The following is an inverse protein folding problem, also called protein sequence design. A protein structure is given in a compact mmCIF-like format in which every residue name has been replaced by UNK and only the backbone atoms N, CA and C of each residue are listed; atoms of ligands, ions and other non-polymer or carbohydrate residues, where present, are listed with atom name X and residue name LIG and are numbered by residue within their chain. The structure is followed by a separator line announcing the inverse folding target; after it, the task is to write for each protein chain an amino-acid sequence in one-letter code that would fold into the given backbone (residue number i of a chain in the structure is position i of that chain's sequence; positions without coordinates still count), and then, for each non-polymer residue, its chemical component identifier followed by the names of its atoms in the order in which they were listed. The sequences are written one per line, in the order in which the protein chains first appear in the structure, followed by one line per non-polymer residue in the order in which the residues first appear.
data_IF_689185866259
#
_entry.id   IF_689185866259
#
_cell.length_a   1.000
_cell.length_b   1.000
_cell.length_c   1.000
_cell.angle_alpha   90.00
_cell.angle_beta   90.00
_cell.angle_gamma   90.00
#
_symmetry.space_group_name_H-M   'P 1'
#
loop_
_entity.id
_entity.type
_entity.pdbx_description
1 polymer ?
#
# COMPACT_ATOMS: atom_id res chain seq x y z
N UNK A 1 4.39 -13.20 -16.61
CA UNK A 1 5.01 -11.79 -15.87
C UNK A 1 3.05 -11.51 -14.72
N UNK A 2 3.80 -12.17 -13.37
CA UNK A 2 2.92 -12.26 -12.04
C UNK A 2 1.14 -11.01 -12.57
N UNK A 3 0.26 -11.40 -12.60
CA UNK A 3 -0.84 -10.31 -12.54
C UNK A 3 -0.76 -9.52 -11.14
N UNK A 4 -0.63 -10.23 -10.45
CA UNK A 4 -0.77 -10.07 -8.91
C UNK A 4 -0.04 -8.74 -8.16
N UNK A 5 1.50 -8.98 -8.67
CA UNK A 5 2.40 -7.88 -8.48
C UNK A 5 2.66 -6.37 -9.60
N UNK A 6 1.62 -6.34 -10.38
CA UNK A 6 1.24 -5.13 -11.47
C UNK A 6 -0.13 -4.56 -11.09
N UNK A 7 -1.03 -5.70 -10.18
CA UNK A 7 -2.45 -4.78 -9.97
C UNK A 7 -2.20 -4.01 -8.43
N UNK A 8 -1.04 -4.29 -7.86
CA UNK A 8 -0.44 -3.77 -6.70
C UNK A 8 -0.12 -2.71 -6.43
N UNK A 9 0.78 -2.43 -7.76
CA UNK A 9 1.63 -1.22 -8.07
C UNK A 9 1.23 -0.41 -9.28
N UNK A 10 -0.09 -0.51 -9.87
CA UNK A 10 -0.79 0.27 -10.95
C UNK A 10 -1.99 0.29 -10.60
N UNK A 11 -2.08 1.51 -11.00
CA UNK A 11 -3.77 2.38 -10.94
C UNK A 11 -5.03 1.55 -11.18
N UNK A 12 -6.28 1.86 -10.98
CA UNK A 12 -7.40 0.90 -11.42
C UNK A 12 -7.21 0.40 -13.23
N UNK A 13 -6.51 0.43 -14.01
CA UNK A 13 -5.95 0.46 -15.07
C UNK A 13 -5.11 -0.85 -15.77
N UNK A 14 -4.44 -1.45 -14.50
CA UNK A 14 -3.76 -2.40 -14.05
C UNK A 14 -2.70 -2.40 -15.42
N UNK A 15 -2.13 -0.43 -15.74
CA UNK A 15 -1.16 -0.67 -16.60
C UNK A 15 -0.28 1.07 -16.48
N UNK A 16 -0.86 1.70 -15.66
CA UNK A 16 -0.51 3.11 -15.15
C UNK A 16 0.14 2.71 -13.88
N UNK A 17 1.61 3.14 -13.82
CA UNK A 17 2.62 3.08 -12.50
C UNK A 17 1.67 4.33 -11.59
N UNK A 18 1.28 3.72 -10.21
CA UNK A 18 0.70 4.43 -9.16
C UNK A 18 1.64 4.89 -7.92
N UNK A 19 2.79 5.89 -7.91
CA UNK A 19 3.62 6.36 -7.14
C UNK A 19 2.47 6.10 -5.91
N UNK A 20 1.63 6.87 -5.78
CA UNK A 20 1.03 6.40 -4.59
C UNK A 20 0.58 5.14 -3.82
N UNK A 21 0.38 4.28 -4.45
CA UNK A 21 -0.14 2.98 -4.31
C UNK A 21 1.67 1.96 -4.19
N UNK A 22 2.30 2.75 -5.18
CA UNK A 22 3.81 1.99 -4.59
C UNK A 22 4.51 2.79 -3.18
N UNK A 23 4.23 3.95 -3.15
CA UNK A 23 4.90 4.37 -1.46
C UNK A 23 3.87 3.64 -0.47
N UNK A 24 2.72 3.42 -0.24
CA UNK A 24 1.66 2.65 0.54
C UNK A 24 2.62 1.40 0.94
N UNK A 25 2.75 0.44 -0.07
CA UNK A 25 3.29 -0.87 -0.40
C UNK A 25 4.35 -0.56 0.41
N UNK A 26 5.00 0.14 -0.24
CA UNK A 26 7.47 0.41 0.72
C UNK A 26 7.31 0.88 2.13
N UNK A 27 6.02 1.89 2.62
CA UNK A 27 5.72 2.58 3.45
C UNK A 27 5.26 0.63 4.67
N UNK A 28 4.72 0.25 4.36
CA UNK A 28 3.99 -0.99 4.59
C UNK A 28 5.52 -1.97 4.97
N UNK A 29 5.83 -2.27 3.59
CA UNK A 29 6.95 -3.01 3.87
C UNK A 29 8.63 -2.42 5.05
N UNK A 30 8.56 -1.71 4.97
CA UNK A 30 9.16 -0.59 5.99
C UNK A 30 8.76 -1.16 7.35
N UNK A 31 7.59 -0.63 7.52
CA UNK A 31 7.27 -0.67 8.96
C UNK A 31 6.80 -2.68 9.30
N UNK A 32 6.77 -3.27 8.75
CA UNK A 32 6.88 -4.87 8.83
C UNK A 32 8.50 -5.35 9.30
N UNK A 33 9.30 -4.66 8.35
CA UNK A 33 10.80 -5.23 8.46
C UNK A 33 11.45 -4.34 9.19
N UNK A 34 11.10 -3.58 9.98
CA UNK A 34 11.13 -2.54 11.13
C UNK A 34 10.82 -3.24 12.80
N UNK A 35 9.74 -4.45 12.28
CA UNK A 35 8.45 -4.62 13.62
C UNK A 35 9.32 -5.91 13.93
N UNK A 36 9.47 -6.62 12.91
CA UNK A 36 10.43 -7.89 12.71
C UNK A 36 11.79 -7.73 13.12
N UNK A 37 12.57 -6.51 12.87
CA UNK A 37 13.66 -6.21 13.15
C UNK A 37 13.87 -6.05 14.96
N UNK A 38 12.84 -5.21 15.13
CA UNK A 38 12.85 -4.82 16.40
C UNK A 38 12.47 -6.21 17.69
N UNK A 39 11.74 -6.78 17.29
CA UNK A 39 11.15 -8.15 17.68
C UNK A 39 12.59 -9.16 17.87
N UNK A 40 13.12 -9.21 16.92
CA UNK A 40 14.18 -10.68 16.62
C UNK A 40 15.74 -10.41 16.73
N UNK A 41 16.19 -9.48 16.75
CA UNK A 41 17.34 -8.74 16.56
C UNK A 41 17.43 -7.78 17.90
N UNK A 42 16.49 -7.13 18.39
CA UNK A 42 16.49 -5.84 19.38
C UNK A 42 15.96 -6.65 20.49
N UNK A 43 15.22 -7.97 20.57
CA UNK A 43 14.73 -8.65 21.27
C UNK A 43 13.64 -7.98 22.25
N UNK A 44 13.31 -6.62 21.67
CA UNK A 44 11.96 -6.14 22.51
C UNK A 44 10.63 -6.86 22.26
N UNK A 45 10.17 -6.30 23.32
CA UNK A 45 8.44 -7.29 24.02
C UNK A 45 8.03 -6.47 22.83
N UNK A 46 7.12 -7.85 22.26
CA UNK A 46 6.09 -7.06 21.16
C UNK A 46 4.72 -6.76 21.37
N UNK A 47 4.27 -5.71 21.14
CA UNK A 47 3.47 -5.70 22.03
C UNK A 47 2.01 -5.16 20.12
N UNK A 48 0.74 -6.09 20.61
CA UNK A 48 0.13 -5.66 19.60
C UNK A 48 -0.78 -4.62 19.29
N UNK A 49 -1.51 -3.67 20.30
CA UNK A 49 -1.60 -2.78 20.36
C UNK A 49 -0.80 -1.33 19.60
N UNK A 50 0.47 -1.45 19.92
CA UNK A 50 1.40 -0.63 19.19
C UNK A 50 1.90 -0.66 17.76
N UNK A 51 1.74 -2.35 17.32
CA UNK A 51 1.80 -2.57 16.08
C UNK A 51 0.49 -2.50 15.34
N UNK A 52 -0.40 -2.45 15.82
CA UNK A 52 -1.92 -2.52 15.36
C UNK A 52 -1.77 -0.79 15.33
N UNK A 53 -1.45 -0.02 15.93
CA UNK A 53 -1.79 1.46 15.71
C UNK A 53 -0.90 2.27 14.74
N UNK A 54 0.32 1.49 14.84
CA UNK A 54 1.46 2.35 13.86
C UNK A 54 0.68 1.26 12.58
N UNK A 55 0.44 -0.10 12.34
CA UNK A 55 0.31 -0.36 11.02
C UNK A 55 -1.37 0.77 10.76
N UNK A 56 -2.42 0.67 11.23
CA UNK A 56 -3.85 1.33 11.06
C UNK A 56 -3.30 2.99 10.72
N UNK A 57 -2.35 3.15 11.28
CA UNK A 57 -2.18 4.73 11.01
C UNK A 57 -1.18 4.61 9.53
N UNK A 58 -0.60 3.69 9.30
CA UNK A 58 -0.23 4.37 8.02
C UNK A 58 -1.02 3.41 7.02
N UNK A 59 -1.92 2.52 7.16
CA UNK A 59 -3.03 2.22 6.43
C UNK A 59 -4.00 3.17 5.88
N UNK A 60 -4.54 4.62 7.30
CA UNK A 60 -5.46 5.05 7.13
C UNK A 60 -4.86 6.18 6.56
N UNK A 61 -4.00 6.55 6.49
CA UNK A 61 -2.79 7.62 5.71
C UNK A 61 -2.76 7.21 4.74
N UNK A 62 -2.05 6.09 3.72
CA UNK A 62 -2.21 6.15 2.97
C UNK A 62 -3.45 5.48 1.94
N UNK A 63 -4.09 5.39 2.75
CA UNK A 63 -5.77 4.53 1.56
C UNK A 63 -6.43 6.11 1.61
N UNK A 64 -6.17 7.18 2.37
CA UNK A 64 -6.50 8.79 2.54
C UNK A 64 -5.92 9.61 0.80
N UNK A 65 -4.72 9.51 1.27
CA UNK A 65 -3.87 9.38 -0.01
C UNK A 65 -4.29 9.31 -1.09
N UNK A 66 -4.80 8.07 -1.37
CA UNK A 66 -5.04 7.41 -2.71
C UNK A 66 -6.74 7.43 -3.12
N UNK A 67 -6.97 7.82 -1.83
CA UNK A 67 -8.67 7.93 -1.99
C UNK A 67 -8.69 9.51 -2.18
N UNK A 68 -7.81 10.79 -2.48
CA UNK A 68 -7.63 11.90 -2.47
C UNK A 68 -7.37 12.52 -3.96
N UNK A 69 -6.51 11.21 -4.28
CA UNK A 69 -6.25 10.91 -5.89
C UNK A 69 -6.96 10.39 -6.67
N UNK A 70 -7.82 9.83 -6.37
CA UNK A 70 -8.89 8.89 -7.13
C UNK A 70 -9.56 9.87 -7.75
N UNK A 71 -10.12 10.90 -7.59
CA UNK A 71 -10.73 11.79 -8.02
C UNK A 71 -10.64 12.67 -9.29
N UNK A 72 -8.62 12.46 -9.49
CA UNK A 72 -8.49 12.62 -10.62
C UNK A 72 -7.47 12.22 -11.78
N UNK A 73 -7.70 10.58 -11.04
CA UNK A 73 -6.90 9.83 -12.06
C UNK A 73 -8.07 9.55 -13.29
N UNK A 74 -7.85 9.34 -14.12
CA UNK A 74 -8.51 8.77 -15.65
C UNK A 74 -9.76 7.66 -15.78
N UNK A 75 -11.02 8.29 -15.57
CA UNK A 75 -11.39 7.21 -15.70
C UNK A 75 -11.44 6.16 -17.39
N UNK A 76 -11.46 5.00 -16.94
CA UNK A 76 -11.57 3.90 -18.20
C UNK A 76 -12.91 4.28 -19.23
N UNK A 77 -12.54 4.63 -20.37
CA UNK A 77 -13.63 5.36 -21.10
C UNK A 77 -13.49 3.41 -21.88
N UNK A 78 -14.71 3.40 -21.84
CA UNK A 78 -15.84 1.99 -22.54
C UNK A 78 -14.84 1.55 -23.23
N UNK A 79 -14.60 0.29 -23.48
CA UNK A 79 -14.50 -0.62 -24.58
C UNK A 79 -15.46 -1.93 -24.35
N UNK A 80 -16.84 -1.53 -24.33
CA UNK A 80 -17.39 -2.56 -24.82
C UNK A 80 -16.99 -2.34 -26.20
N UNK A 81 -17.23 -3.85 -26.77
CA UNK A 81 -17.36 -4.49 -27.67
C UNK A 81 -16.86 -5.87 -28.22
N UNK A 82 -17.23 -6.56 -28.31
CA UNK A 82 -17.81 -8.32 -28.49
C UNK A 82 -16.69 -8.95 -28.15
#
# INVERSE_FOLDING_TARGET
MNQLLNDWLTGIDGKTFDPSRACLLAAVGVFLFLSIWAVVHLKQTWSAQDFGIGLGAILAGGGAGVALKSKTEPKVSNQEDT
#
